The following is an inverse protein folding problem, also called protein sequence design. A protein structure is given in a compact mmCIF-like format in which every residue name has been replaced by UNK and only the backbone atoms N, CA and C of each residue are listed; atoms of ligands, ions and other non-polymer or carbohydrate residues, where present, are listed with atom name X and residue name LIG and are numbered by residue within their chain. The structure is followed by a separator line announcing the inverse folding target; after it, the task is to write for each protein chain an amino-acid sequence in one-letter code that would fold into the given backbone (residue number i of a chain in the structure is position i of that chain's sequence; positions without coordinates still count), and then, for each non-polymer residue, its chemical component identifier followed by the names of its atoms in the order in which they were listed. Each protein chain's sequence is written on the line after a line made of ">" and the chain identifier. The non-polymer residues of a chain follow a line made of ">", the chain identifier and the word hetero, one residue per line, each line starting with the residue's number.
data_IF_646322582892
#
_entry.id   IF_646322582892
#
_cell.length_a   1.000
_cell.length_b   1.000
_cell.length_c   1.000
_cell.angle_alpha   90.00
_cell.angle_beta   90.00
_cell.angle_gamma   90.00
#
_symmetry.space_group_name_H-M   'P 1'
#
loop_
_entity.id
_entity.type
_entity.pdbx_description
1 polymer ?
#
# COMPACT_ATOMS: atom_id res chain seq x y z
N UNK A 1 0.22 -18.12 15.54
CA UNK A 1 0.21 -17.08 16.03
C UNK A 1 -0.96 -16.91 15.57
N UNK A 2 -1.97 -15.92 16.15
CA UNK A 2 -3.01 -15.22 15.63
C UNK A 2 -2.57 -13.71 15.50
N UNK A 3 -2.90 -13.32 14.19
CA UNK A 3 -2.22 -11.78 14.19
C UNK A 3 -3.13 -11.22 14.90
N UNK A 4 -2.58 -10.20 15.39
CA UNK A 4 -2.94 -8.79 15.96
C UNK A 4 -3.89 -8.12 14.56
N UNK A 5 -5.42 -8.21 14.63
CA UNK A 5 -6.03 -6.77 13.89
C UNK A 5 -5.64 -5.67 13.38
N UNK A 6 -6.25 -5.32 12.47
CA UNK A 6 -5.33 -3.40 12.46
C UNK A 6 -6.26 -2.69 13.49
N UNK A 7 -7.43 -3.21 13.63
CA UNK A 7 -8.60 -2.97 14.34
C UNK A 7 -8.01 -2.67 16.01
N UNK A 8 -7.36 -3.75 16.54
CA UNK A 8 -6.65 -3.74 17.88
C UNK A 8 -6.05 -3.42 18.38
N UNK A 9 -4.96 -3.05 16.86
CA UNK A 9 -3.87 -2.16 16.98
C UNK A 9 -4.10 -0.32 17.33
N UNK A 10 -5.55 -0.18 16.50
CA UNK A 10 -6.16 1.36 16.38
C UNK A 10 -6.57 1.46 18.16
N UNK A 11 -7.25 0.68 18.24
CA UNK A 11 -7.99 1.01 19.67
C UNK A 11 -7.08 0.74 20.87
N UNK A 12 -5.66 0.26 20.65
CA UNK A 12 -4.80 0.15 21.89
C UNK A 12 -4.17 1.98 21.79
N UNK A 13 -3.95 1.71 20.14
CA UNK A 13 -2.84 3.07 20.27
C UNK A 13 -3.44 4.29 20.32
N UNK A 14 -4.99 4.66 19.91
CA UNK A 14 -5.52 5.57 19.74
C UNK A 14 -4.91 6.73 18.81
N UNK A 15 -4.42 6.32 17.60
CA UNK A 15 -3.39 7.67 16.66
C UNK A 15 -3.95 7.14 15.36
N UNK A 16 -3.89 8.19 14.74
CA UNK A 16 -4.58 7.79 13.36
C UNK A 16 -3.71 7.02 12.07
N UNK A 17 -4.71 6.10 11.12
CA UNK A 17 -4.21 5.00 10.78
C UNK A 17 -3.45 6.11 9.20
N UNK A 18 -2.16 5.52 8.77
CA UNK A 18 -1.70 6.85 7.83
C UNK A 18 -1.59 5.12 6.23
N UNK A 19 -1.46 4.20 6.88
CA UNK A 19 -1.87 3.58 6.02
C UNK A 19 -1.16 1.66 6.67
N UNK A 20 -1.17 0.62 5.75
CA UNK A 20 -0.79 -1.00 5.99
C UNK A 20 0.02 -1.33 4.84
N UNK A 21 0.93 -1.42 5.40
CA UNK A 21 2.23 -1.75 4.63
C UNK A 21 1.63 -3.57 4.52
N UNK A 22 1.44 -4.52 3.43
CA UNK A 22 1.68 -5.95 3.49
C UNK A 22 3.17 -6.22 3.33
N UNK A 23 3.50 -7.87 3.46
CA UNK A 23 4.26 -8.42 2.89
C UNK A 23 4.41 -8.61 1.74
N UNK A 24 5.62 -8.20 1.04
CA UNK A 24 5.84 -7.86 -0.45
C UNK A 24 7.55 -8.32 -0.41
N UNK A 25 7.68 -9.76 -1.25
CA UNK A 25 8.90 -9.59 -1.24
C UNK A 25 9.96 -8.61 -2.39
N UNK A 26 9.59 -8.15 -2.95
CA UNK A 26 9.63 -6.76 -3.39
C UNK A 26 10.88 -6.30 -2.70
N UNK A 27 10.43 -5.65 -1.64
CA UNK A 27 11.27 -5.22 -0.47
C UNK A 27 12.73 -5.53 -0.72
N UNK A 28 12.84 -7.07 -0.20
CA UNK A 28 13.89 -7.88 -0.42
C UNK A 28 14.71 -7.48 -1.75
N UNK A 29 14.14 -8.00 -2.99
CA UNK A 29 14.68 -7.59 -3.84
C UNK A 29 15.33 -5.97 -3.89
N UNK A 30 14.56 -5.11 -3.89
CA UNK A 30 14.52 -3.64 -3.97
C UNK A 30 15.98 -3.65 -3.26
N UNK A 31 15.87 -3.79 -1.99
CA UNK A 31 16.75 -3.31 -0.82
C UNK A 31 18.53 -4.36 -1.48
N UNK A 32 18.35 -5.42 -2.25
CA UNK A 32 19.63 -6.13 -2.44
C UNK A 32 19.99 -5.33 -3.79
N UNK A 33 19.30 -5.01 -4.32
CA UNK A 33 19.38 -3.93 -5.81
C UNK A 33 20.00 -2.45 -5.18
N UNK A 34 20.22 -2.19 -4.15
CA UNK A 34 20.31 -0.50 -3.57
C UNK A 34 19.36 0.69 -4.60
N UNK A 35 18.21 0.09 -4.75
CA UNK A 35 17.07 1.05 -5.63
C UNK A 35 16.26 1.08 -5.08
N UNK A 36 15.31 2.40 -4.45
CA UNK A 36 14.18 2.61 -3.55
C UNK A 36 12.76 1.90 -4.01
N UNK A 37 12.16 1.16 -3.19
CA UNK A 37 11.04 0.34 -3.97
C UNK A 37 9.81 1.62 -4.09
N UNK A 38 9.87 2.65 -3.49
CA UNK A 38 8.96 3.68 -3.35
C UNK A 38 9.53 4.37 -4.66
N UNK A 39 10.00 4.39 -5.82
CA UNK A 39 10.21 5.14 -6.78
C UNK A 39 9.90 4.26 -7.69
N UNK A 40 8.96 3.21 -7.61
CA UNK A 40 8.05 2.77 -9.20
C UNK A 40 8.34 1.89 -10.14
N UNK A 41 9.54 1.69 -9.81
CA UNK A 41 10.33 0.79 -10.67
C UNK A 41 9.88 -0.87 -10.85
N UNK A 42 9.32 -0.94 -9.93
CA UNK A 42 8.73 -2.32 -9.29
C UNK A 42 7.42 -1.93 -9.49
N UNK A 43 6.33 -2.99 -9.81
CA UNK A 43 4.91 -3.16 -9.74
C UNK A 43 4.98 -3.99 -8.08
N UNK A 44 4.79 -2.95 -6.78
CA UNK A 44 5.00 -3.54 -5.32
C UNK A 44 3.94 -3.18 -4.57
N UNK A 45 3.03 -3.77 -3.91
CA UNK A 45 1.46 -3.21 -2.80
C UNK A 45 2.18 -2.23 -2.62
N UNK A 46 3.18 -3.12 -1.64
CA UNK A 46 4.43 -2.09 -0.64
C UNK A 46 4.90 -0.51 -1.48
N UNK A 47 5.32 -0.62 -2.06
CA UNK A 47 6.10 0.61 -2.95
C UNK A 47 4.60 1.79 -3.21
N UNK A 48 3.49 1.39 -3.16
CA UNK A 48 2.54 1.72 -3.75
C UNK A 48 1.84 2.10 -1.85
N UNK A 49 1.78 1.44 -1.21
CA UNK A 49 1.65 1.67 0.63
C UNK A 49 2.51 3.36 1.00
N UNK A 50 3.63 2.88 0.59
CA UNK A 50 4.69 4.07 1.11
C UNK A 50 4.03 5.11 0.27
N UNK A 51 3.97 5.28 -0.90
CA UNK A 51 4.06 6.48 -1.81
C UNK A 51 2.35 7.21 -1.01
N UNK A 52 1.27 6.08 -0.60
CA UNK A 52 0.27 6.46 0.00
C UNK A 52 0.14 7.29 1.14
N UNK A 53 1.28 6.24 1.90
CA UNK A 53 1.81 7.25 3.47
C UNK A 53 2.35 8.90 3.15
N UNK A 54 2.99 8.34 2.36
CA UNK A 54 3.86 9.47 2.40
C UNK A 54 2.78 10.91 2.00
N UNK A 55 2.04 10.76 1.11
CA UNK A 55 1.39 11.46 0.73
C UNK A 55 0.51 12.34 1.99
N UNK A 56 -0.62 11.14 2.62
CA UNK A 56 -0.84 11.51 3.65
C UNK A 56 -0.21 12.12 4.76
N UNK A 57 1.26 11.78 4.76
CA UNK A 57 2.06 12.80 5.98
C UNK A 57 2.50 13.94 5.28
N UNK A 58 2.19 14.34 4.12
CA UNK A 58 2.12 15.79 3.73
C UNK A 58 0.81 16.20 3.59
N UNK A 59 -0.09 15.90 4.30
CA UNK A 59 -1.63 16.84 4.19
C UNK A 59 -2.74 15.86 3.19
N UNK A 60 -2.34 15.23 2.22
CA UNK A 60 -3.19 14.70 1.20
C UNK A 60 -4.00 13.80 1.76
N UNK A 61 -5.37 14.11 1.24
CA UNK A 61 -6.44 13.27 1.31
C UNK A 61 -6.44 12.04 0.34
N UNK A 62 -5.77 10.65 0.48
CA UNK A 62 -5.75 9.61 0.20
C UNK A 62 -6.53 8.40 0.41
N UNK A 63 -7.50 7.95 0.18
CA UNK A 63 -8.50 6.92 0.62
C UNK A 63 -7.11 5.44 0.91
N UNK A 64 -7.91 5.35 2.20
CA UNK A 64 -7.06 4.41 2.86
C UNK A 64 -7.60 2.78 2.66
N UNK A 65 -6.50 2.28 1.51
CA UNK A 65 -7.65 0.69 0.88
C UNK A 65 -8.42 -0.14 1.63
N UNK A 66 -9.31 -0.57 1.43
CA UNK A 66 -9.78 -1.71 2.17
C UNK A 66 -9.22 -3.03 1.90
N UNK A 67 -8.02 -3.41 2.97
CA UNK A 67 -7.20 -4.71 2.60
C UNK A 67 -7.64 -6.20 2.86
N UNK A 68 -9.37 -5.69 3.35
CA UNK A 68 -9.90 -7.27 3.55
C UNK A 68 -10.73 -7.53 2.67
N UNK A 69 -11.16 -6.51 1.26
CA UNK A 69 -11.94 -6.58 0.25
C UNK A 69 -11.05 -7.15 -1.00
N UNK A 70 -11.41 -8.31 -1.56
CA UNK A 70 -11.41 -9.20 -2.30
C UNK A 70 -11.54 -8.02 -3.41
N UNK A 71 -10.58 -8.52 -4.75
CA UNK A 71 -10.01 -7.32 -5.76
C UNK A 71 -11.92 -7.51 -6.42
N UNK A 72 -12.54 -6.24 -6.52
CA UNK A 72 -13.82 -6.66 -7.51
C UNK A 72 -13.28 -6.42 -8.77
N UNK A 73 -14.34 -6.79 -9.36
CA UNK A 73 -14.34 -6.89 -10.67
C UNK A 73 -13.87 -5.37 -11.21
N UNK A 74 -14.50 -4.33 -10.87
CA UNK A 74 -14.74 -2.90 -11.23
C UNK A 74 -13.04 -2.51 -10.76
N UNK A 75 -11.92 -3.20 -9.87
CA UNK A 75 -11.51 -2.65 -9.81
C UNK A 75 -10.14 -2.92 -10.58
N UNK A 76 -9.97 -4.28 -11.47
CA UNK A 76 -9.47 -4.83 -12.55
C UNK A 76 -9.89 -3.94 -14.01
N UNK A 77 -11.03 -3.34 -13.98
CA UNK A 77 -11.12 -3.09 -15.47
C UNK A 77 -10.51 -1.55 -15.38
N UNK A 78 -10.29 -0.59 -14.04
CA UNK A 78 -9.79 0.55 -14.17
C UNK A 78 -8.19 0.61 -14.55
N UNK A 79 -7.33 -0.77 -14.08
CA UNK A 79 -6.31 -1.04 -13.85
C UNK A 79 -5.90 -1.00 -15.78
N UNK A 80 -6.57 -1.34 -16.35
CA UNK A 80 -6.36 -1.69 -17.78
C UNK A 80 -6.95 -0.34 -18.49
N UNK A 81 -7.47 0.18 -18.17
CA UNK A 81 -7.83 1.59 -18.48
C UNK A 81 -6.40 2.81 -18.28
N UNK A 82 -6.17 2.91 -17.25
CA UNK A 82 -4.51 3.18 -16.85
C UNK A 82 -3.42 2.81 -17.20
N UNK A 83 -3.42 1.39 -17.64
CA UNK A 83 -2.11 1.02 -18.77
C UNK A 83 -2.12 1.27 -20.01
N UNK A 84 -3.19 1.73 -20.56
CA UNK A 84 -2.88 2.24 -22.50
C UNK A 84 -3.28 3.57 -22.25
N UNK A 85 -2.85 4.58 -21.55
CA UNK A 85 -2.38 6.31 -22.19
C UNK A 85 -1.34 6.35 -21.42
N UNK A 86 -0.30 5.47 -21.70
CA UNK A 86 0.78 5.86 -21.89
C UNK A 86 1.66 4.62 -23.23
#
# INVERSE_FOLDING_TARGET
>A
LDMMSIEDVLDILAVPLLGVVQEDEQVIISSNLGEPLALGKYKSPAGVAYGNIARRIRGEEVPIPDINKPAGFIDRLGDFLSTKII
#
